data_IF_714971434265
#
_entry.id   IF_714971434265
#
_cell.length_a   1.000
_cell.length_b   1.000
_cell.length_c   1.000
_cell.angle_alpha   90.00
_cell.angle_beta   90.00
_cell.angle_gamma   90.00
#
_symmetry.space_group_name_H-M   'P 1'
#
loop_
_entity.id
_entity.type
_entity.pdbx_description
1 polymer ?
#
# COMPACT_ATOMS: atom_id res chain seq x y z
N UNK A 1 -68.04 -18.69 -18.53
CA UNK A 1 -67.06 -17.67 -19.51
C UNK A 1 -65.96 -17.53 -18.32
N UNK A 2 -64.89 -17.58 -18.57
CA UNK A 2 -63.55 -17.03 -17.50
C UNK A 2 -63.05 -18.15 -18.10
N UNK A 3 -61.76 -17.29 -19.18
CA UNK A 3 -60.34 -17.89 -18.68
C UNK A 3 -59.78 -16.47 -19.46
N UNK A 4 -58.69 -15.34 -18.64
CA UNK A 4 -58.32 -14.76 -18.93
C UNK A 4 -56.71 -15.08 -18.48
N UNK A 5 -55.97 -14.38 -18.67
CA UNK A 5 -54.44 -14.32 -18.61
C UNK A 5 -53.69 -15.68 -18.33
N UNK A 6 -53.04 -16.25 -19.39
CA UNK A 6 -51.65 -16.99 -19.61
C UNK A 6 -51.03 -16.47 -20.92
N UNK A 7 -50.11 -15.48 -21.00
CA UNK A 7 -49.64 -15.16 -22.37
C UNK A 7 -48.99 -13.72 -21.82
N UNK A 8 -47.82 -13.24 -20.68
CA UNK A 8 -47.26 -12.22 -21.05
C UNK A 8 -46.04 -12.90 -19.88
N UNK A 9 -45.96 -14.29 -18.99
CA UNK A 9 -44.97 -14.44 -18.41
C UNK A 9 -43.69 -15.36 -18.89
N UNK A 10 -43.60 -15.11 -20.33
CA UNK A 10 -42.41 -16.05 -20.44
C UNK A 10 -42.13 -15.18 -21.84
N UNK A 11 -41.93 -13.98 -21.92
CA UNK A 11 -41.28 -13.16 -22.73
C UNK A 11 -40.33 -12.01 -22.03
N UNK A 12 -40.44 -12.10 -20.60
CA UNK A 12 -39.40 -11.08 -19.85
C UNK A 12 -38.47 -11.87 -19.01
N UNK A 13 -38.34 -12.99 -19.16
CA UNK A 13 -37.19 -13.59 -18.14
C UNK A 13 -36.49 -14.30 -19.46
N UNK A 14 -36.39 -14.10 -20.87
CA UNK A 14 -34.91 -14.38 -21.44
C UNK A 14 -34.16 -13.36 -22.15
N UNK A 15 -34.81 -11.73 -21.27
CA UNK A 15 -34.15 -10.59 -21.54
C UNK A 15 -33.06 -10.26 -20.33
N UNK A 16 -32.95 -11.35 -19.37
CA UNK A 16 -32.33 -10.66 -18.16
C UNK A 16 -31.32 -11.30 -17.85
N UNK A 17 -30.74 -12.26 -18.89
CA UNK A 17 -29.27 -12.77 -18.91
C UNK A 17 -28.57 -11.82 -19.76
N UNK A 18 -28.02 -11.33 -19.70
CA UNK A 18 -26.61 -10.51 -20.88
C UNK A 18 -26.08 -11.61 -21.00
N UNK A 19 -25.95 -12.28 -22.20
CA UNK A 19 -25.23 -13.36 -22.41
C UNK A 19 -23.70 -12.57 -22.56
N UNK A 20 -22.83 -13.11 -21.48
CA UNK A 20 -21.62 -12.70 -21.69
C UNK A 20 -20.99 -14.33 -22.59
N UNK A 21 -20.08 -13.66 -23.87
CA UNK A 21 -19.12 -13.97 -24.11
C UNK A 21 -18.07 -14.51 -23.50
N UNK A 22 -17.62 -15.83 -23.85
CA UNK A 22 -15.77 -16.37 -23.50
C UNK A 22 -15.59 -16.17 -24.73
N UNK A 23 -14.03 -15.21 -24.82
CA UNK A 23 -13.29 -15.32 -25.92
C UNK A 23 -12.14 -16.21 -25.54
N UNK A 24 -11.41 -16.94 -26.68
CA UNK A 24 -10.51 -18.05 -26.10
C UNK A 24 -9.18 -16.73 -27.25
N UNK A 25 -8.16 -16.40 -26.84
CA UNK A 25 -7.38 -16.13 -27.76
C UNK A 25 -5.82 -17.44 -27.56
N UNK A 26 -5.55 -17.73 -28.95
CA UNK A 26 -3.97 -18.61 -29.09
C UNK A 26 -3.18 -17.55 -29.50
N UNK A 27 -1.94 -17.68 -28.87
CA UNK A 27 -1.38 -16.71 -29.84
C UNK A 27 -0.41 -17.43 -30.43
N UNK A 28 -0.31 -17.53 -31.58
CA UNK A 28 0.62 -18.03 -32.26
C UNK A 28 2.09 -17.60 -32.41
N UNK A 29 3.10 -18.56 -33.30
CA UNK A 29 4.21 -18.44 -33.60
C UNK A 29 4.49 -16.49 -33.78
N UNK A 30 3.83 -15.93 -34.36
CA UNK A 30 3.23 -14.38 -34.49
C UNK A 30 2.94 -13.42 -33.81
N UNK A 31 3.58 -12.46 -33.29
CA UNK A 31 2.50 -11.32 -32.67
C UNK A 31 1.22 -11.23 -33.22
N UNK A 32 0.25 -10.94 -32.65
CA UNK A 32 -1.03 -10.34 -32.90
C UNK A 32 -1.70 -9.89 -32.58
N UNK A 33 -2.76 -9.31 -32.77
CA UNK A 33 -3.62 -7.78 -32.27
C UNK A 33 -5.06 -8.22 -32.24
N UNK A 34 -5.43 -7.85 -31.17
CA UNK A 34 -6.55 -8.23 -30.22
C UNK A 34 -7.96 -7.83 -31.47
N UNK A 35 -7.73 -6.90 -32.34
CA UNK A 35 -8.68 -6.74 -33.01
C UNK A 35 -8.69 -7.85 -33.96
N UNK A 36 -7.91 -8.98 -34.52
CA UNK A 36 -7.88 -10.03 -35.14
C UNK A 36 -8.93 -11.16 -34.97
N UNK A 37 -10.09 -10.92 -35.35
CA UNK A 37 -10.98 -11.48 -34.70
C UNK A 37 -11.31 -13.24 -35.23
N UNK A 38 -10.39 -13.94 -36.22
CA UNK A 38 -10.09 -15.29 -36.54
C UNK A 38 -9.08 -15.80 -35.56
N UNK A 39 -8.40 -15.24 -34.54
CA UNK A 39 -8.18 -15.53 -33.39
C UNK A 39 -8.30 -16.14 -32.59
N UNK A 40 -9.99 -15.82 -32.44
CA UNK A 40 -11.13 -15.78 -30.94
C UNK A 40 -11.73 -17.02 -31.84
N UNK A 41 -12.35 -17.72 -30.77
CA UNK A 41 -13.43 -18.97 -31.24
C UNK A 41 -14.03 -18.41 -31.46
N UNK A 42 -14.77 -17.51 -30.83
CA UNK A 42 -16.16 -16.66 -31.11
C UNK A 42 -16.32 -15.43 -32.36
N UNK A 43 -14.77 -15.26 -33.30
CA UNK A 43 -15.05 -14.86 -34.21
C UNK A 43 -15.14 -13.19 -33.89
N UNK A 44 -15.62 -12.78 -32.97
CA UNK A 44 -15.69 -11.34 -32.29
C UNK A 44 -14.60 -10.72 -31.47
N UNK A 45 -14.86 -9.66 -31.04
CA UNK A 45 -13.94 -8.90 -30.30
C UNK A 45 -14.48 -8.88 -28.85
N UNK A 46 -13.67 -8.97 -27.39
CA UNK A 46 -14.77 -8.22 -26.03
C UNK A 46 -14.72 -7.17 -26.37
N UNK A 47 -16.09 -6.97 -26.22
CA UNK A 47 -16.89 -5.65 -26.18
C UNK A 47 -18.17 -4.92 -25.23
N UNK A 48 -18.54 -5.95 -24.95
CA UNK A 48 -19.84 -6.17 -24.69
C UNK A 48 -19.80 -6.20 -23.25
N UNK A 49 -20.48 -5.71 -21.93
CA UNK A 49 -20.50 -5.93 -20.40
C UNK A 49 -20.85 -7.00 -20.20
N UNK A 50 -19.77 -7.68 -19.39
CA UNK A 50 -20.15 -9.46 -19.18
C UNK A 50 -18.85 -10.30 -19.94
N UNK A 51 -18.37 -9.80 -20.89
CA UNK A 51 -17.39 -10.34 -22.06
C UNK A 51 -15.73 -11.16 -21.02
N UNK A 52 -15.62 -12.23 -21.54
CA UNK A 52 -14.49 -13.09 -20.95
C UNK A 52 -13.07 -12.92 -21.55
N UNK A 53 -12.05 -12.63 -21.44
CA UNK A 53 -10.92 -12.81 -22.49
C UNK A 53 -10.17 -14.04 -21.66
N UNK A 54 -9.84 -14.92 -22.59
CA UNK A 54 -9.48 -16.10 -22.00
C UNK A 54 -7.82 -16.14 -23.23
N UNK A 55 -6.63 -15.46 -22.66
CA UNK A 55 -5.50 -15.64 -23.14
C UNK A 55 -4.82 -17.61 -22.61
N UNK A 56 -5.47 -17.98 -23.68
CA UNK A 56 -4.37 -19.56 -23.26
C UNK A 56 -3.40 -19.94 -24.31
N UNK A 57 -2.50 -20.58 -23.66
CA UNK A 57 -1.69 -21.30 -25.17
C UNK A 57 -1.09 -22.65 -25.07
N UNK A 58 -0.97 -23.22 -26.09
CA UNK A 58 -0.61 -24.93 -25.79
C UNK A 58 0.40 -25.30 -26.48
N UNK A 59 1.02 -24.04 -27.12
CA UNK A 59 2.50 -23.86 -27.70
C UNK A 59 2.90 -22.55 -28.33
N UNK A 60 3.49 -21.59 -27.37
CA UNK A 60 4.50 -20.68 -27.97
C UNK A 60 5.61 -21.58 -28.71
N UNK A 61 6.31 -21.41 -29.36
CA UNK A 61 7.76 -21.86 -29.45
C UNK A 61 8.69 -21.41 -28.71
N UNK A 62 9.65 -22.12 -29.25
CA UNK A 62 11.15 -21.67 -28.70
C UNK A 62 12.27 -20.49 -28.25
N UNK A 63 11.65 -19.61 -27.84
CA UNK A 63 11.79 -18.94 -28.18
C UNK A 63 12.31 -17.82 -26.68
N UNK A 64 12.98 -16.38 -26.77
CA UNK A 64 13.33 -15.90 -25.25
C UNK A 64 12.66 -14.78 -24.88
N UNK A 65 12.05 -14.15 -24.01
CA UNK A 65 11.57 -12.75 -24.13
C UNK A 65 9.96 -12.18 -23.75
N UNK A 66 9.52 -11.27 -24.31
CA UNK A 66 7.98 -11.02 -24.25
C UNK A 66 7.38 -11.46 -25.66
N UNK A 67 6.23 -12.24 -25.58
CA UNK A 67 5.66 -12.34 -26.65
C UNK A 67 3.92 -11.27 -26.32
N UNK A 68 3.79 -10.43 -27.61
CA UNK A 68 2.73 -9.24 -27.46
C UNK A 68 1.56 -9.62 -27.96
N UNK A 69 0.58 -9.48 -27.39
CA UNK A 69 -0.65 -9.77 -27.89
C UNK A 69 -1.16 -7.82 -28.11
N UNK A 70 -0.97 -7.72 -29.05
CA UNK A 70 -1.34 -5.90 -29.73
C UNK A 70 -2.98 -5.40 -28.94
N UNK A 71 -2.93 -4.75 -28.09
CA UNK A 71 -4.56 -3.43 -27.49
C UNK A 71 -4.26 -2.45 -28.59
N UNK A 72 -5.01 -2.74 -29.92
CA UNK A 72 -5.36 -1.73 -30.90
C UNK A 72 -6.40 -1.34 -30.79
N UNK A 73 -7.93 -1.82 -30.08
CA UNK A 73 -8.90 -1.08 -29.68
C UNK A 73 -9.03 -0.99 -28.17
N UNK A 74 -10.14 0.03 -28.05
CA UNK A 74 -10.50 0.16 -26.69
C UNK A 74 -11.79 -1.49 -26.24
N UNK A 75 -11.09 -1.60 -25.50
CA UNK A 75 -11.78 -3.16 -24.69
C UNK A 75 -12.53 -3.13 -23.62
N UNK A 76 -13.95 -3.95 -23.46
CA UNK A 76 -13.75 -3.77 -22.15
C UNK A 76 -14.29 -4.85 -21.85
N UNK A 77 -13.92 -5.55 -20.79
CA UNK A 77 -14.16 -7.24 -20.01
C UNK A 77 -14.39 -6.85 -18.50
N UNK A 78 -15.31 -8.33 -18.24
CA UNK A 78 -15.31 -8.73 -16.93
C UNK A 78 -14.45 -9.25 -16.21
N UNK A 79 -14.07 -10.28 -17.01
CA UNK A 79 -12.83 -11.20 -17.09
C UNK A 79 -11.89 -11.25 -18.10
N UNK A 80 -10.07 -11.02 -17.36
CA UNK A 80 -9.32 -11.34 -18.25
C UNK A 80 -8.27 -12.62 -17.35
N UNK A 81 -8.36 -13.74 -18.00
CA UNK A 81 -7.26 -14.93 -17.69
C UNK A 81 -6.16 -14.91 -18.51
N UNK A 82 -5.02 -14.95 -17.81
CA UNK A 82 -3.79 -15.88 -18.98
C UNK A 82 -3.63 -16.94 -17.85
N UNK A 83 -3.72 -18.20 -19.07
CA UNK A 83 -3.56 -19.76 -18.09
C UNK A 83 -2.95 -20.21 -19.47
N UNK A 84 -2.24 -21.72 -19.17
CA UNK A 84 -1.77 -22.02 -20.78
C UNK A 84 -0.44 -23.10 -19.77
N UNK A 85 0.30 -23.17 -21.28
CA UNK A 85 1.60 -23.98 -20.83
C UNK A 85 2.87 -23.65 -22.38
N UNK A 86 3.78 -23.08 -21.92
CA UNK A 86 5.56 -22.69 -22.86
C UNK A 86 6.08 -23.36 -22.57
N UNK A 87 6.63 -24.11 -23.50
CA UNK A 87 8.07 -24.84 -23.43
C UNK A 87 9.42 -24.21 -23.11
N UNK A 88 9.34 -22.93 -23.10
CA UNK A 88 10.43 -22.01 -23.12
C UNK A 88 10.19 -20.48 -22.40
N UNK A 89 11.01 -19.69 -21.85
CA UNK A 89 11.30 -19.01 -20.77
C UNK A 89 11.12 -17.60 -22.16
N UNK A 90 9.57 -17.73 -22.20
CA UNK A 90 8.60 -16.63 -23.10
C UNK A 90 7.91 -16.17 -21.76
N UNK A 91 7.26 -15.02 -21.58
CA UNK A 91 6.05 -14.56 -20.83
C UNK A 91 5.39 -13.90 -21.96
N UNK A 92 4.08 -13.92 -21.70
CA UNK A 92 2.73 -13.30 -22.65
C UNK A 92 2.50 -12.17 -21.95
N UNK A 93 2.05 -11.09 -22.93
CA UNK A 93 1.90 -9.90 -22.57
C UNK A 93 1.11 -9.24 -23.36
N UNK A 94 -0.24 -8.90 -22.43
CA UNK A 94 -0.52 -7.88 -23.77
C UNK A 94 0.31 -6.37 -24.05
N UNK A 95 -0.17 -5.53 -24.40
CA UNK A 95 1.07 -4.63 -24.91
C UNK A 95 0.13 -3.53 -25.46
N UNK A 96 0.69 -2.47 -25.37
CA UNK A 96 -0.24 -1.30 -25.53
C UNK A 96 0.62 -0.89 -26.95
N UNK A 97 0.91 -1.78 -28.32
CA UNK A 97 1.99 -1.07 -29.61
C UNK A 97 1.08 0.10 -30.34
N UNK A 98 -0.08 0.33 -30.02
CA UNK A 98 -1.14 0.99 -30.51
C UNK A 98 -1.25 1.90 -29.60
N UNK A 99 -0.60 3.57 -29.46
CA UNK A 99 -0.82 4.87 -28.16
C UNK A 99 -2.61 5.16 -28.42
N UNK A 100 -2.56 5.26 -26.79
CA UNK A 100 -4.08 5.53 -26.68
C UNK A 100 -4.84 4.78 -26.20
N UNK A 101 -4.99 3.71 -26.52
CA UNK A 101 -5.88 1.90 -26.09
C UNK A 101 -5.99 1.81 -24.89
N UNK A 102 -6.77 1.20 -24.05
CA UNK A 102 -7.18 0.61 -22.81
C UNK A 102 -7.99 -0.13 -22.86
N UNK A 103 -7.36 -0.94 -21.30
CA UNK A 103 -8.56 -2.06 -21.11
C UNK A 103 -9.42 -1.82 -20.01
N UNK A 104 -10.93 -1.81 -20.22
CA UNK A 104 -11.61 -1.33 -19.13
C UNK A 104 -11.98 -2.81 -18.65
N UNK A 105 -12.08 -3.24 -17.07
CA UNK A 105 -12.45 -3.99 -16.14
C UNK A 105 -13.73 -3.80 -15.47
N UNK A 106 -14.85 -4.40 -16.16
CA UNK A 106 -16.14 -3.95 -15.96
C UNK A 106 -17.12 -5.38 -15.59
N UNK A 107 -17.58 -5.51 -14.60
CA UNK A 107 -18.55 -6.33 -13.86
C UNK A 107 -19.79 -5.69 -14.18
N UNK A 108 -20.81 -6.39 -14.67
CA UNK A 108 -22.30 -5.96 -14.28
C UNK A 108 -22.64 -7.00 -12.73
N UNK A 109 -21.93 -7.73 -12.16
CA UNK A 109 -22.31 -7.97 -11.55
C UNK A 109 -21.19 -8.85 -10.31
N UNK A 110 -20.67 -8.08 -9.29
CA UNK A 110 -19.47 -8.32 -7.92
C UNK A 110 -18.61 -7.58 -9.17
N UNK A 111 -17.32 -8.32 -8.46
CA UNK A 111 -16.09 -7.87 -9.11
C UNK A 111 -15.46 -7.93 -10.08
N UNK A 112 -15.06 -7.35 -11.11
CA UNK A 112 -14.34 -8.21 -12.46
C UNK A 112 -13.37 -8.62 -11.92
N UNK A 113 -12.43 -9.69 -12.61
CA UNK A 113 -11.27 -10.28 -12.58
C UNK A 113 -10.32 -10.27 -13.30
N UNK A 114 -8.88 -10.37 -12.94
CA UNK A 114 -7.70 -10.91 -13.61
C UNK A 114 -6.95 -11.71 -13.01
N UNK A 115 -6.66 -12.79 -13.48
CA UNK A 115 -6.35 -14.21 -12.92
C UNK A 115 -5.06 -14.23 -14.04
N UNK A 116 -3.89 -14.51 -13.13
CA UNK A 116 -2.42 -14.98 -13.08
C UNK A 116 -2.44 -16.26 -13.31
N UNK A 117 -3.00 -16.58 -14.09
CA UNK A 117 -2.37 -18.28 -14.31
C UNK A 117 -1.05 -18.67 -14.72
N UNK A 118 -0.66 -19.72 -14.83
CA UNK A 118 0.80 -20.32 -14.86
C UNK A 118 0.53 -21.32 -15.89
N UNK A 119 1.91 -21.18 -16.59
CA UNK A 119 2.64 -22.30 -18.03
C UNK A 119 3.91 -22.45 -17.16
N UNK A 120 3.88 -23.42 -17.59
CA UNK A 120 4.83 -24.19 -17.24
C UNK A 120 6.36 -24.34 -16.61
N UNK A 121 6.82 -24.92 -15.26
CA UNK A 121 8.30 -24.57 -14.65
C UNK A 121 9.11 -23.92 -15.86
N UNK A 122 8.89 -23.94 -17.42
CA UNK A 122 10.08 -23.21 -18.11
C UNK A 122 9.50 -21.81 -18.55
N UNK A 123 8.40 -20.96 -18.14
CA UNK A 123 7.73 -19.93 -18.14
C UNK A 123 8.22 -18.57 -17.15
N UNK A 124 8.55 -17.62 -17.54
CA UNK A 124 8.80 -16.76 -16.37
C UNK A 124 7.45 -16.02 -15.70
N UNK A 125 6.62 -15.17 -16.66
CA UNK A 125 5.70 -14.71 -16.09
C UNK A 125 4.97 -14.57 -17.24
N UNK A 126 4.02 -13.35 -16.53
CA UNK A 126 2.91 -13.04 -17.73
C UNK A 126 2.91 -11.18 -17.71
N UNK A 127 2.19 -10.50 -17.92
CA UNK A 127 2.56 -8.94 -18.36
C UNK A 127 1.31 -8.03 -18.28
N UNK A 128 0.36 -7.87 -17.87
CA UNK A 128 -0.13 -6.55 -18.86
C UNK A 128 0.23 -5.05 -18.93
N UNK A 129 0.87 -4.80 -19.93
CA UNK A 129 1.63 -3.71 -20.56
C UNK A 129 0.52 -2.56 -21.37
N UNK A 130 -0.48 -2.93 -20.71
CA UNK A 130 -1.68 -1.98 -21.08
C UNK A 130 -2.29 -1.07 -20.07
N UNK A 131 -2.54 0.25 -20.26
CA UNK A 131 -3.15 1.43 -19.33
C UNK A 131 -4.49 0.38 -18.58
N UNK A 132 -5.14 0.31 -17.77
CA UNK A 132 -6.61 -0.55 -16.96
C UNK A 132 -7.18 0.87 -16.32
N UNK A 133 -8.87 0.50 -17.03
CA UNK A 133 -9.76 1.60 -16.40
C UNK A 133 -10.12 0.72 -15.29
N UNK A 134 -10.30 0.98 -14.08
CA UNK A 134 -11.38 0.32 -13.30
C UNK A 134 -11.82 0.90 -13.17
N UNK A 135 -13.55 0.07 -13.81
CA UNK A 135 -15.25 0.76 -13.89
C UNK A 135 -15.55 -0.27 -12.62
N UNK A 136 -15.43 -1.17 -12.53
CA UNK A 136 -15.87 -2.50 -11.28
C UNK A 136 -14.85 -2.21 -10.33
N UNK A 137 -14.65 -2.58 -9.32
CA UNK A 137 -14.17 -3.02 -8.52
C UNK A 137 -13.20 -4.55 -9.01
N UNK A 138 -12.24 -4.64 -8.77
CA UNK A 138 -11.26 -5.62 -9.26
C UNK A 138 -10.44 -6.42 -8.79
N UNK A 139 -10.53 -7.61 -8.50
CA UNK A 139 -9.89 -8.29 -8.27
C UNK A 139 -9.13 -8.98 -9.20
N UNK A 140 -7.56 -9.26 -8.38
CA UNK A 140 -6.13 -9.46 -9.49
C UNK A 140 -5.61 -10.68 -8.42
N UNK A 141 -5.83 -12.22 -8.69
CA UNK A 141 -5.57 -13.08 -8.63
C UNK A 141 -4.08 -13.65 -9.25
N UNK A 142 -3.00 -13.94 -8.47
CA UNK A 142 -2.30 -15.23 -9.09
C UNK A 142 -1.72 -16.06 -8.35
N UNK A 143 -2.25 -17.45 -9.45
CA UNK A 143 -2.88 -18.28 -8.91
C UNK A 143 -1.41 -19.32 -8.74
N UNK A 144 -0.76 -18.86 -9.57
CA UNK A 144 0.61 -20.09 -10.02
C UNK A 144 2.01 -19.49 -9.23
N UNK A 145 3.21 -20.24 -9.51
CA UNK A 145 4.20 -19.96 -8.74
C UNK A 145 5.58 -19.04 -9.56
N UNK A 146 4.73 -18.15 -10.79
CA UNK A 146 5.09 -17.40 -11.83
C UNK A 146 4.97 -15.65 -11.75
N UNK A 147 5.76 -14.92 -12.25
CA UNK A 147 5.62 -13.32 -11.98
C UNK A 147 4.30 -12.54 -12.89
N UNK A 148 3.05 -12.32 -12.35
CA UNK A 148 2.67 -11.38 -13.08
C UNK A 148 2.81 -10.06 -12.67
N UNK A 149 2.89 -9.32 -13.57
CA UNK A 149 3.42 -7.77 -13.91
C UNK A 149 1.79 -6.61 -14.15
N UNK A 150 1.96 -5.57 -13.63
CA UNK A 150 0.95 -5.30 -13.95
C UNK A 150 1.96 -3.76 -14.09
N UNK A 151 2.35 -3.54 -15.72
CA UNK A 151 3.63 -2.63 -16.84
C UNK A 151 3.24 -1.09 -16.77
N UNK A 152 1.44 -0.88 -16.44
CA UNK A 152 1.09 0.52 -16.88
C UNK A 152 -0.03 1.29 -16.05
N UNK A 153 0.16 2.54 -16.49
CA UNK A 153 -0.92 3.59 -15.75
C UNK A 153 -2.36 2.87 -14.83
N UNK A 154 -2.70 3.17 -14.27
CA UNK A 154 -4.13 3.03 -13.81
C UNK A 154 -4.89 3.90 -14.19
N UNK A 155 -6.26 4.04 -14.24
CA UNK A 155 -7.25 4.59 -14.06
C UNK A 155 -8.92 4.41 -13.36
N UNK A 156 -9.55 5.45 -12.96
CA UNK A 156 -10.49 5.47 -12.33
C UNK A 156 -10.66 5.26 -10.93
N UNK A 157 -11.70 4.62 -9.89
CA UNK A 157 -12.40 5.28 -9.21
C UNK A 157 -12.87 4.10 -8.12
N UNK A 158 -12.79 2.76 -8.71
CA UNK A 158 -12.75 1.61 -8.67
C UNK A 158 -11.70 0.71 -7.40
N UNK A 159 -11.90 -0.05 -6.69
CA UNK A 159 -11.11 -0.56 -6.19
C UNK A 159 -10.20 -1.67 -6.91
N UNK A 160 -9.07 -2.10 -6.03
CA UNK A 160 -8.30 -2.98 -6.24
C UNK A 160 -7.71 -4.15 -5.29
N UNK A 161 -8.43 -5.45 -5.83
CA UNK A 161 -8.03 -6.34 -4.41
C UNK A 161 -6.90 -6.85 -5.38
N UNK A 162 -5.66 -7.17 -4.73
CA UNK A 162 -4.05 -7.97 -5.13
C UNK A 162 -4.20 -8.77 -4.14
N UNK A 163 -4.46 -10.30 -5.13
CA UNK A 163 -4.80 -11.42 -4.35
C UNK A 163 -3.64 -12.42 -4.45
N UNK A 164 -3.08 -12.88 -3.54
CA UNK A 164 -1.99 -14.19 -3.67
C UNK A 164 -2.30 -15.29 -2.92
N UNK A 165 -2.96 -16.08 -3.35
CA UNK A 165 -3.42 -17.72 -2.53
C UNK A 165 -1.81 -18.49 -2.09
N UNK A 166 -1.67 -19.23 -1.27
CA UNK A 166 -0.70 -19.76 -0.91
C UNK A 166 -0.45 -21.16 -2.01
N UNK A 167 1.03 -20.92 -2.08
CA UNK A 167 1.47 -21.29 -3.51
C UNK A 167 1.63 -20.63 -4.85
N UNK A 168 0.85 -19.04 -4.73
CA UNK A 168 0.95 -18.57 -5.69
C UNK A 168 2.70 -17.72 -5.93
N UNK A 169 2.79 -16.96 -6.63
CA UNK A 169 3.95 -16.41 -7.23
C UNK A 169 4.12 -14.78 -6.94
N UNK A 170 4.49 -14.28 -7.93
CA UNK A 170 4.91 -12.99 -7.60
C UNK A 170 4.00 -11.64 -8.62
N UNK A 171 3.10 -11.06 -7.47
CA UNK A 171 2.56 -10.22 -8.16
C UNK A 171 3.73 -9.05 -8.21
N UNK A 172 3.84 -8.60 -9.21
CA UNK A 172 4.77 -7.13 -9.23
C UNK A 172 4.28 -5.93 -10.39
N UNK A 173 3.68 -4.73 -9.41
CA UNK A 173 3.56 -3.63 -10.01
C UNK A 173 4.42 -2.86 -10.29
N UNK A 174 4.64 -2.40 -11.72
CA UNK A 174 5.62 -1.52 -11.93
C UNK A 174 4.47 -0.08 -12.75
N UNK A 175 3.67 0.15 -12.18
CA UNK A 175 2.52 0.93 -12.95
C UNK A 175 3.00 2.62 -12.57
N UNK A 176 3.13 3.27 -13.40
CA UNK A 176 3.29 4.97 -12.94
C UNK A 176 2.52 5.71 -12.09
N UNK A 177 3.12 6.38 -11.91
CA UNK A 177 2.06 7.65 -10.84
C UNK A 177 0.33 7.81 -10.70
N UNK A 178 0.23 7.49 -12.05
CA UNK A 178 -1.43 7.10 -12.28
C UNK A 178 -2.16 7.72 -11.91
N UNK A 179 -2.05 9.50 -11.77
CA UNK A 179 -3.13 10.52 -11.19
C UNK A 179 -4.40 10.10 -11.74
N UNK A 180 -4.85 9.57 -12.75
CA UNK A 180 -6.09 9.19 -13.54
C UNK A 180 -6.86 8.01 -12.20
N UNK A 181 -6.10 7.71 -11.38
CA UNK A 181 -6.60 6.81 -10.61
C UNK A 181 -6.84 7.19 -9.13
N UNK A 182 -7.84 6.93 -8.28
CA UNK A 182 -8.10 7.48 -7.23
C UNK A 182 -8.87 6.14 -6.05
N UNK A 183 -9.00 4.94 -6.78
CA UNK A 183 -9.92 4.53 -5.99
C UNK A 183 -8.81 3.70 -4.84
N UNK A 184 -8.75 2.49 -3.62
CA UNK A 184 -8.31 1.64 -3.18
C UNK A 184 -7.61 0.63 -3.91
N UNK A 185 -5.99 0.11 -3.36
CA UNK A 185 -5.47 -1.07 -3.60
C UNK A 185 -6.14 -1.73 -2.22
N UNK A 186 -5.93 -2.83 -2.69
CA UNK A 186 -5.87 -3.40 -1.35
C UNK A 186 -4.58 -4.61 -1.71
N UNK A 187 -4.05 -4.82 -0.58
CA UNK A 187 -2.48 -5.98 -0.75
C UNK A 187 -3.24 -7.24 -0.11
N UNK A 188 -3.59 -8.06 -0.69
CA UNK A 188 -4.43 -9.18 -0.12
C UNK A 188 -3.61 -10.65 -0.02
N UNK A 189 -3.12 -11.36 1.00
CA UNK A 189 -2.55 -12.67 0.80
C UNK A 189 -3.05 -13.79 1.72
N UNK A 190 -3.35 -15.00 1.37
CA UNK A 190 -3.32 -16.37 2.13
C UNK A 190 -1.86 -16.86 2.65
N UNK A 191 -1.06 -16.91 2.37
CA UNK A 191 0.20 -17.23 2.91
C UNK A 191 1.34 -17.05 1.94
N UNK A 192 2.71 -16.42 2.48
CA UNK A 192 4.22 -16.34 2.16
C UNK A 192 4.20 -15.40 0.38
N UNK A 193 4.67 -14.51 0.63
CA UNK A 193 6.22 -13.71 -0.96
C UNK A 193 5.04 -13.57 -2.23
N UNK A 194 5.14 -12.65 -2.48
CA UNK A 194 5.20 -11.60 -2.76
C UNK A 194 4.12 -10.70 -3.28
N UNK A 195 3.84 -9.12 -3.09
CA UNK A 195 3.10 -8.25 -3.82
C UNK A 195 4.41 -7.12 -3.66
N UNK A 196 4.80 -6.68 -5.12
CA UNK A 196 6.14 -6.19 -5.16
C UNK A 196 5.76 -4.52 -5.75
N UNK A 197 6.06 -3.48 -5.33
CA UNK A 197 6.17 -2.11 -6.30
C UNK A 197 7.27 -2.24 -6.13
N UNK A 198 7.59 -1.58 -7.68
CA UNK A 198 8.94 -1.40 -7.94
C UNK A 198 8.80 -0.43 -9.37
N UNK A 199 10.53 -0.32 -9.84
CA UNK A 199 10.86 0.14 -11.39
C UNK A 199 10.11 1.71 -10.82
N UNK A 200 9.22 2.28 -10.41
CA UNK A 200 8.86 3.87 -10.52
C UNK A 200 9.11 4.29 -9.35
N UNK A 201 9.41 5.84 -9.76
CA UNK A 201 9.65 6.50 -8.68
C UNK A 201 8.18 7.28 -7.81
N UNK A 202 7.45 7.34 -8.46
CA UNK A 202 6.14 7.95 -8.20
C UNK A 202 5.32 6.57 -8.57
N UNK A 203 4.10 6.27 -7.93
CA UNK A 203 3.33 4.89 -7.61
C UNK A 203 1.87 5.34 -7.18
N UNK A 204 0.68 5.11 -7.85
CA UNK A 204 -0.60 5.44 -7.64
C UNK A 204 -0.68 6.94 -6.53
N UNK A 205 -0.12 7.60 -7.01
CA UNK A 205 0.18 8.76 -5.98
C UNK A 205 -1.66 9.48 -5.26
N UNK A 206 -2.50 9.21 -6.00
CA UNK A 206 -3.80 9.43 -5.90
C UNK A 206 -4.97 8.35 -5.27
N UNK A 207 -4.13 7.47 -5.16
CA UNK A 207 -4.80 6.09 -4.48
C UNK A 207 -4.54 5.79 -2.97
N UNK A 208 -5.76 5.23 -2.50
CA UNK A 208 -5.23 4.75 -1.08
C UNK A 208 -4.71 3.13 -1.22
N UNK A 209 -3.91 3.07 -0.22
CA UNK A 209 -2.81 1.56 -0.22
C UNK A 209 -3.11 1.20 1.02
N UNK A 210 -3.56 0.02 0.95
CA UNK A 210 -4.08 -0.77 2.29
C UNK A 210 -3.48 -2.36 2.00
N UNK A 211 -2.17 -2.53 3.83
CA UNK A 211 -1.97 -3.69 3.72
C UNK A 211 -3.05 -4.22 4.58
N UNK A 212 -3.23 -5.39 4.07
CA UNK A 212 -4.36 -6.48 4.95
C UNK A 212 -3.52 -6.84 5.84
N UNK A 213 -4.80 -7.51 6.88
CA UNK A 213 -3.74 -8.63 7.86
C UNK A 213 -3.27 -9.72 6.73
N UNK A 214 -2.13 -10.09 7.70
CA UNK A 214 -1.53 -11.32 7.27
C UNK A 214 -0.83 -10.90 5.61
N UNK A 215 -1.06 -10.03 5.08
CA UNK A 215 -0.21 -9.73 4.01
C UNK A 215 0.95 -8.91 3.55
N UNK A 216 1.62 -8.92 3.15
CA UNK A 216 3.46 -8.69 3.05
C UNK A 216 3.72 -7.78 1.58
N UNK A 217 3.25 -6.74 1.45
CA UNK A 217 4.01 -5.81 0.51
C UNK A 217 5.14 -5.48 0.68
N UNK A 218 6.08 -5.73 -0.64
CA UNK A 218 7.66 -5.17 -0.70
C UNK A 218 7.74 -4.36 -1.50
N UNK A 219 8.55 -2.99 -1.22
CA UNK A 219 9.07 -2.09 -1.74
C UNK A 219 10.14 -1.73 -2.34
N UNK A 220 10.57 -1.64 -3.44
CA UNK A 220 11.74 -1.51 -3.85
C UNK A 220 12.07 -0.05 -4.98
N UNK A 221 12.83 1.02 -4.48
CA UNK A 221 13.18 2.22 -5.45
C UNK A 221 12.35 3.22 -5.16
N UNK A 222 11.13 2.79 -4.68
CA UNK A 222 10.16 3.66 -4.66
C UNK A 222 10.18 5.09 -4.03
N UNK A 223 9.83 6.55 -4.21
CA UNK A 223 9.93 7.73 -3.21
C UNK A 223 8.75 8.06 -2.95
N UNK A 224 7.31 7.44 -3.23
CA UNK A 224 6.29 7.68 -3.08
C UNK A 224 5.13 6.98 -3.25
N UNK A 225 4.35 5.71 -2.92
CA UNK A 225 3.48 5.13 -2.78
C UNK A 225 2.23 5.67 -2.35
N UNK A 226 1.03 5.89 -3.29
CA UNK A 226 0.25 6.03 -3.14
C UNK A 226 -0.60 7.24 -2.57
N UNK A 227 -1.84 8.39 -2.08
CA UNK A 227 -2.11 9.89 -1.51
C UNK A 227 -1.90 9.11 0.50
N UNK A 228 -2.03 7.86 0.61
CA UNK A 228 -2.52 7.55 1.89
C UNK A 228 -1.95 5.94 2.10
N UNK A 229 -1.20 5.43 2.73
CA UNK A 229 -0.64 4.08 3.05
C UNK A 229 -1.28 3.85 4.55
N UNK A 230 -1.89 2.59 4.48
CA UNK A 230 -2.33 1.73 6.00
C UNK A 230 -2.28 0.41 6.26
N UNK A 231 -1.58 0.34 7.07
CA UNK A 231 -1.39 -1.25 7.31
C UNK A 231 -2.11 -1.77 8.93
N UNK A 232 -2.75 -2.68 8.08
CA UNK A 232 -3.97 -3.41 9.24
C UNK A 232 -2.93 -4.34 10.28
N UNK A 233 -3.49 -4.54 11.59
CA UNK A 233 -2.90 -5.49 12.63
C UNK A 233 -2.04 -6.59 11.57
N UNK A 234 -1.52 -7.35 12.15
CA UNK A 234 -0.55 -8.34 11.48
C UNK A 234 -0.19 -8.47 10.21
N UNK A 235 0.21 -6.90 9.37
CA UNK A 235 0.54 -6.62 7.90
C UNK A 235 1.62 -6.77 8.08
N UNK A 236 2.69 -6.60 6.36
CA UNK A 236 4.00 -6.49 6.75
C UNK A 236 4.27 -5.49 5.38
N UNK A 237 5.58 -4.64 5.91
CA UNK A 237 5.86 -3.81 4.65
C UNK A 237 6.95 -4.06 4.76
N UNK A 238 8.00 -4.73 4.09
CA UNK A 238 9.78 -4.38 3.79
C UNK A 238 10.24 -3.95 2.23
N UNK A 239 11.32 -3.83 2.77
CA UNK A 239 12.81 -3.35 1.22
C UNK A 239 12.68 -4.41 0.98
N UNK A 240 13.00 -4.61 -0.57
CA UNK A 240 12.84 -5.44 -1.97
C UNK A 240 14.67 -5.57 -1.47
N UNK A 241 14.93 -6.94 -1.24
CA UNK A 241 16.55 -6.88 -1.68
C UNK A 241 17.50 -5.61 -1.53
N UNK A 242 18.00 -5.26 -0.06
CA UNK A 242 19.03 -4.39 0.22
C UNK A 242 18.56 -3.40 -1.14
N UNK A 243 17.54 -3.14 -1.31
CA UNK A 243 17.34 -1.59 -1.98
C UNK A 243 16.71 0.02 -1.46
N UNK A 244 16.95 0.77 -1.27
CA UNK A 244 16.97 1.62 -0.23
C UNK A 244 15.44 2.10 -0.92
N UNK A 245 14.44 2.94 0.06
CA UNK A 245 13.20 3.40 -0.10
C UNK A 245 12.66 4.23 0.39
N UNK A 246 11.91 5.03 0.13
CA UNK A 246 11.51 6.46 0.73
C UNK A 246 10.05 6.41 0.35
N UNK A 247 9.28 7.02 1.35
CA UNK A 247 7.93 7.03 1.63
C UNK A 247 7.51 8.39 1.68
N UNK A 248 7.31 9.54 0.73
CA UNK A 248 6.34 10.76 1.05
C UNK A 248 4.97 10.73 1.36
N UNK A 249 4.42 9.50 1.12
CA UNK A 249 3.20 9.21 1.63
C UNK A 249 2.51 9.19 3.14
N UNK A 250 1.73 9.31 3.88
CA UNK A 250 1.60 9.38 5.30
C UNK A 250 1.19 7.57 5.15
N UNK A 251 1.60 7.27 6.57
CA UNK A 251 1.46 6.08 6.11
C UNK A 251 0.61 6.03 8.52
N UNK A 252 -0.64 4.83 8.13
CA UNK A 252 -1.56 5.14 9.28
C UNK A 252 -0.89 3.80 9.55
N UNK A 253 -0.98 3.25 10.68
CA UNK A 253 -1.13 2.19 11.87
C UNK A 253 -1.96 1.55 12.32
N UNK A 254 -2.86 0.74 11.62
CA UNK A 254 -4.72 0.91 12.61
C UNK A 254 -4.35 -0.17 13.29
N UNK A 255 -4.03 -0.04 14.58
CA UNK A 255 -3.80 -0.75 16.03
C UNK A 255 -3.23 -1.87 15.61
N UNK A 256 -3.12 -2.45 16.47
CA UNK A 256 -2.45 -4.04 16.96
C UNK A 256 -0.84 -4.00 16.52
N UNK A 257 -0.34 -5.06 15.98
CA UNK A 257 1.47 -5.00 15.70
C UNK A 257 1.05 -5.19 14.26
N UNK A 258 2.19 -3.77 13.39
CA UNK A 258 2.79 -4.54 12.49
C UNK A 258 4.24 -4.51 12.14
N UNK A 259 4.48 -5.15 10.95
CA UNK A 259 5.99 -5.56 10.39
C UNK A 259 6.53 -4.28 9.73
N UNK A 260 7.36 -3.66 9.51
CA UNK A 260 8.45 -2.95 8.77
C UNK A 260 9.51 -3.72 8.93
N UNK A 261 10.38 -4.31 7.71
CA UNK A 261 11.14 -5.46 7.33
C UNK A 261 11.87 -4.84 6.58
N UNK A 262 13.34 -4.30 7.21
CA UNK A 262 14.63 -3.96 6.17
C UNK A 262 15.57 -4.88 5.50
N UNK A 263 15.76 -5.21 4.29
CA UNK A 263 16.58 -6.53 4.19
C UNK A 263 18.28 -5.80 3.84
N UNK A 264 19.21 -6.72 4.06
CA UNK A 264 20.91 -6.45 4.11
C UNK A 264 21.11 -4.94 4.93
N UNK A 265 21.83 -4.34 4.11
CA UNK A 265 22.25 -3.02 4.62
C UNK A 265 21.26 -1.88 3.84
N UNK A 266 20.05 -2.41 3.50
CA UNK A 266 19.23 -1.28 3.00
C UNK A 266 18.09 -0.31 4.02
N UNK A 267 18.04 0.65 3.93
CA UNK A 267 17.34 1.51 4.44
C UNK A 267 15.76 2.16 4.17
N UNK A 268 15.06 2.68 5.02
CA UNK A 268 13.65 2.39 5.03
C UNK A 268 13.16 4.01 5.83
N UNK A 269 13.07 5.06 4.60
CA UNK A 269 12.76 6.68 4.99
C UNK A 269 11.03 7.04 5.31
N UNK A 270 10.65 7.66 6.37
CA UNK A 270 8.91 7.91 6.28
C UNK A 270 9.52 9.31 6.55
N UNK A 271 8.93 10.11 4.78
CA UNK A 271 8.56 11.68 5.01
C UNK A 271 7.45 11.59 5.27
N UNK A 272 6.29 11.37 5.11
CA UNK A 272 4.86 11.40 5.26
C UNK A 272 4.73 11.45 6.88
N UNK A 273 3.99 11.72 7.16
CA UNK A 273 2.82 11.67 8.26
C UNK A 273 2.87 10.47 8.62
N UNK A 274 2.89 9.66 10.01
CA UNK A 274 3.12 8.47 10.57
C UNK A 274 2.73 8.57 12.00
N UNK A 275 1.12 7.88 12.00
CA UNK A 275 0.13 8.16 12.72
C UNK A 275 -0.72 6.78 12.90
N UNK A 276 -1.12 6.77 14.12
CA UNK A 276 -2.44 5.58 15.15
C UNK A 276 -1.44 5.03 16.22
N UNK A 277 -2.09 4.01 16.14
CA UNK A 277 -2.69 3.35 17.38
C UNK A 277 -1.82 1.99 18.24
N UNK A 278 -0.91 1.79 16.68
CA UNK A 278 -0.68 0.26 16.80
C UNK A 278 0.90 0.16 17.61
N UNK A 279 1.39 -0.91 17.49
CA UNK A 279 2.97 -1.29 17.50
C UNK A 279 3.42 -1.48 15.87
N UNK A 280 4.30 -0.57 15.50
CA UNK A 280 4.95 -0.82 14.55
C UNK A 280 6.56 -1.43 14.93
N UNK A 281 6.55 -2.72 14.55
CA UNK A 281 7.84 -3.56 14.98
C UNK A 281 9.11 -3.37 13.68
N UNK A 282 9.92 -2.82 13.87
CA UNK A 282 11.11 -2.81 12.95
C UNK A 282 11.82 -4.11 12.90
N UNK A 283 12.21 -5.06 11.83
CA UNK A 283 12.55 -6.32 11.89
C UNK A 283 13.79 -5.78 10.54
N UNK A 284 14.68 -6.64 10.75
CA UNK A 284 15.69 -6.77 9.55
C UNK A 284 16.42 -8.40 9.12
N UNK A 285 16.35 -8.67 8.11
CA UNK A 285 16.88 -9.94 7.76
C UNK A 285 18.62 -9.92 7.83
N UNK A 286 19.40 -9.14 7.79
CA UNK A 286 20.39 -8.22 7.95
C UNK A 286 20.51 -7.39 9.42
N UNK A 287 21.92 -7.34 9.40
CA UNK A 287 22.33 -6.55 10.86
C UNK A 287 22.68 -4.89 10.87
N UNK A 288 22.46 -4.11 9.61
CA UNK A 288 22.84 -2.58 9.49
C UNK A 288 21.46 -2.10 8.38
N UNK A 289 21.19 -2.82 8.61
CA UNK A 289 19.54 -1.81 7.91
C UNK A 289 18.58 -0.32 8.81
N UNK A 290 18.15 0.20 8.71
CA UNK A 290 18.04 1.64 8.89
C UNK A 290 16.42 1.97 8.62
N UNK A 291 15.58 2.38 9.92
CA UNK A 291 14.40 2.76 9.19
C UNK A 291 14.99 4.73 9.69
N UNK A 292 14.14 5.85 9.00
CA UNK A 292 14.27 6.59 9.89
C UNK A 292 13.32 7.80 9.51
N UNK A 293 12.96 8.57 10.51
CA UNK A 293 11.41 9.06 10.55
C UNK A 293 11.79 10.67 10.56
N UNK A 294 11.04 11.22 9.32
CA UNK A 294 11.43 12.46 9.19
C UNK A 294 10.32 13.73 8.43
N UNK A 295 9.06 13.26 8.47
CA UNK A 295 8.33 13.46 8.28
C UNK A 295 7.60 14.24 9.75
N UNK A 296 6.31 13.91 10.24
CA UNK A 296 5.52 14.22 11.61
C UNK A 296 5.57 12.66 11.45
N UNK A 297 5.45 12.76 13.33
CA UNK A 297 4.56 11.10 13.75
C UNK A 297 3.70 11.62 14.99
N UNK A 298 2.03 11.15 14.34
CA UNK A 298 0.76 11.63 15.65
C UNK A 298 0.79 10.14 15.94
N UNK A 299 0.77 10.33 17.20
CA UNK A 299 0.29 9.06 18.31
C UNK A 299 -1.00 9.48 18.21
N UNK A 300 -1.82 8.45 18.03
CA UNK A 300 -3.71 8.51 17.67
C UNK A 300 -4.19 8.59 16.37
N UNK A 301 -5.64 8.51 16.82
CA UNK A 301 -6.61 9.83 16.17
C UNK A 301 -7.49 9.92 17.07
N UNK A 302 -6.90 10.74 18.08
CA UNK A 302 -7.12 10.99 19.45
C UNK A 302 -6.28 10.01 20.39
N UNK A 303 -6.32 10.53 21.65
CA UNK A 303 -5.40 10.00 23.20
C UNK A 303 -5.33 8.65 22.73
N UNK A 304 -4.34 8.10 22.30
CA UNK A 304 -3.56 7.15 22.04
C UNK A 304 -1.99 7.04 22.26
N UNK A 305 -1.62 5.53 22.34
CA UNK A 305 -0.51 5.10 21.99
C UNK A 305 0.24 4.39 20.88
N UNK A 306 1.18 5.55 19.91
CA UNK A 306 1.92 4.39 18.93
C UNK A 306 3.35 3.86 19.59
N UNK A 307 3.68 2.56 19.42
CA UNK A 307 4.72 1.61 19.97
C UNK A 307 5.22 1.90 18.38
N UNK A 308 6.58 1.88 18.85
CA UNK A 308 7.98 1.44 18.01
C UNK A 308 8.85 0.82 18.54
N UNK A 309 8.84 -0.56 18.36
CA UNK A 309 9.62 -1.80 18.36
C UNK A 309 10.78 -2.06 17.71
N UNK A 310 11.96 -0.88 18.18
CA UNK A 310 13.31 -2.05 17.38
C UNK A 310 13.79 -3.33 18.32
N UNK A 311 13.31 -4.24 17.20
CA UNK A 311 13.68 -5.85 17.31
C UNK A 311 15.08 -6.08 16.69
N UNK A 312 14.91 -5.92 15.55
CA UNK A 312 16.34 -5.65 15.09
C UNK A 312 16.74 -4.80 14.19
N UNK A 313 17.87 -4.17 13.78
CA UNK A 313 18.45 -2.99 13.24
C UNK A 313 18.58 -2.14 14.00
N UNK A 314 18.55 -0.43 12.83
CA UNK A 314 18.59 0.86 13.97
C UNK A 314 17.25 1.80 13.40
N UNK A 315 16.70 2.53 14.46
CA UNK A 315 15.39 3.24 13.87
C UNK A 315 16.33 4.70 14.31
N UNK A 316 15.88 5.83 13.93
CA UNK A 316 16.06 7.06 13.79
C UNK A 316 15.30 8.12 13.57
N UNK A 317 15.04 8.68 15.12
CA UNK A 317 13.87 9.50 14.72
C UNK A 317 14.40 10.72 14.69
N UNK A 318 14.06 11.29 13.46
CA UNK A 318 14.83 12.95 12.76
C UNK A 318 15.94 12.09 12.42
N UNK A 319 16.82 13.37 11.91
CA UNK A 319 18.31 13.64 11.38
C UNK A 319 18.91 14.84 11.28
N UNK A 320 20.11 15.43 11.07
CA UNK A 320 20.24 16.60 10.64
C UNK A 320 20.00 17.25 9.70
N UNK A 321 19.35 18.38 9.67
CA UNK A 321 18.51 19.16 8.30
C UNK A 321 17.14 18.37 8.11
N UNK A 322 16.74 17.55 8.38
CA UNK A 322 15.31 17.02 8.61
C UNK A 322 14.95 16.37 9.85
N UNK A 323 14.62 17.23 11.03
CA UNK A 323 13.85 17.05 11.74
C UNK A 323 12.42 16.54 12.05
N UNK A 324 11.95 15.98 12.73
CA UNK A 324 10.93 15.02 12.52
C UNK A 324 10.17 16.02 13.62
N UNK A 325 9.05 16.28 13.72
CA UNK A 325 7.79 16.91 14.17
C UNK A 325 6.70 15.98 15.10
N UNK A 326 6.71 16.18 15.79
CA UNK A 326 5.87 14.88 16.99
C UNK A 326 4.45 15.72 17.39
N UNK A 327 3.55 15.77 16.49
CA UNK A 327 2.22 16.27 17.34
C UNK A 327 1.72 15.49 18.11
N UNK A 328 1.29 15.95 19.19
CA UNK A 328 0.96 15.62 20.67
C UNK A 328 -0.09 16.10 21.04
N UNK A 329 -1.53 15.88 20.91
CA UNK A 329 -2.60 16.24 22.03
C UNK A 329 -2.47 15.49 23.15
N UNK A 330 -3.55 16.09 24.10
CA UNK A 330 -3.51 15.21 25.55
C UNK A 330 -3.68 13.64 25.32
N UNK A 331 -3.25 12.87 26.45
CA UNK A 331 -3.04 11.90 26.76
C UNK A 331 -2.11 11.10 25.54
N UNK A 332 -1.61 11.29 24.35
CA UNK A 332 -0.89 10.92 23.66
C UNK A 332 0.22 10.63 23.81
N UNK A 333 0.76 9.35 23.54
CA UNK A 333 2.28 9.15 23.19
C UNK A 333 2.75 8.04 22.73
N UNK A 334 4.17 8.23 22.41
CA UNK A 334 4.78 7.88 21.82
C UNK A 334 6.14 6.73 22.56
N UNK A 335 5.58 5.73 22.32
CA UNK A 335 6.41 4.33 23.22
C UNK A 335 7.63 3.75 22.19
N UNK A 336 8.82 4.12 22.36
CA UNK A 336 9.66 3.30 21.76
C UNK A 336 10.69 2.65 22.62
N UNK A 337 10.74 1.00 21.98
CA UNK A 337 11.26 0.42 22.79
C UNK A 337 12.26 -0.71 22.05
N UNK A 338 13.01 -1.46 22.79
CA UNK A 338 14.11 -2.14 22.46
C UNK A 338 14.92 -1.43 21.45
N UNK A 339 15.05 -0.12 21.39
CA UNK A 339 16.10 0.46 21.32
C UNK A 339 17.77 0.55 21.20
N UNK A 340 18.80 0.62 20.36
CA UNK A 340 19.73 -0.02 20.70
C UNK A 340 20.81 1.01 20.56
N UNK A 341 20.45 2.77 20.78
CA UNK A 341 21.39 3.27 21.46
C UNK A 341 19.69 4.29 21.56
N UNK A 342 20.30 4.98 23.02
CA UNK A 342 19.39 6.64 23.30
C UNK A 342 19.29 7.29 22.65
N UNK A 343 18.16 7.91 22.18
CA UNK A 343 17.17 8.85 21.36
C UNK A 343 17.72 9.97 21.62
N UNK A 344 18.44 10.89 20.54
CA UNK A 344 19.03 12.14 20.28
C UNK A 344 17.65 13.13 20.09
N UNK A 345 17.43 14.09 20.71
CA UNK A 345 16.04 15.03 20.63
C UNK A 345 16.52 15.72 20.10
N UNK A 346 17.90 16.35 19.67
CA UNK A 346 18.10 17.36 19.00
C UNK A 346 17.81 17.76 17.57
N UNK A 347 17.14 16.16 16.87
CA UNK A 347 16.60 16.14 15.67
C UNK A 347 14.96 15.89 16.24
N UNK A 348 14.32 16.29 16.79
CA UNK A 348 13.33 16.32 17.16
C UNK A 348 12.11 17.42 17.53
N UNK A 349 11.69 18.18 17.17
CA UNK A 349 10.70 19.28 17.36
C UNK A 349 8.88 18.82 17.92
N UNK A 350 8.64 19.22 19.09
CA UNK A 350 7.32 18.99 19.27
C UNK A 350 6.34 20.28 19.03
N UNK A 351 4.93 19.76 18.35
CA UNK A 351 3.70 20.52 18.77
C UNK A 351 2.73 20.01 19.58
N UNK A 352 2.23 20.78 20.45
CA UNK A 352 1.26 20.72 20.87
C UNK A 352 -0.24 21.22 20.44
N UNK A 353 -1.30 19.97 20.28
CA UNK A 353 -2.42 20.46 19.89
C UNK A 353 -3.80 20.75 20.81
N UNK A 354 -3.71 19.76 22.19
CA UNK A 354 -4.44 20.56 22.97
C UNK A 354 -3.66 20.62 24.32
N UNK A 355 -4.27 21.21 25.07
CA UNK A 355 -4.33 21.09 26.63
C UNK A 355 -4.22 20.00 27.58
N UNK A 356 -3.00 19.74 28.09
CA UNK A 356 -3.22 18.72 28.84
C UNK A 356 -3.77 18.81 30.40
N UNK A 357 -4.49 17.20 30.49
CA UNK A 357 -5.46 17.34 31.88
C UNK A 357 -4.83 18.13 33.27
N UNK A 358 -5.57 18.63 33.67
CA UNK A 358 -5.27 19.60 34.92
C UNK A 358 -4.58 18.80 36.00
N UNK A 359 -3.13 19.32 36.69
CA UNK A 359 -2.50 18.99 37.49
C UNK A 359 -1.81 17.55 37.11
N UNK A 360 -2.01 17.36 36.04
CA UNK A 360 -1.26 15.99 35.14
C UNK A 360 -0.14 16.70 34.04
N UNK A 361 0.92 15.32 34.22
CA UNK A 361 2.01 15.41 33.64
C UNK A 361 1.32 14.81 32.09
N UNK A 362 1.36 15.42 30.84
CA UNK A 362 1.45 14.26 29.57
C UNK A 362 2.53 14.13 29.31
N UNK A 363 2.95 12.65 29.86
CA UNK A 363 4.15 11.61 29.31
C UNK A 363 4.44 11.10 28.22
N UNK A 364 4.14 11.78 26.98
CA UNK A 364 4.10 11.77 25.77
C UNK A 364 5.69 11.13 24.44
N UNK A 365 6.07 10.83 25.26
CA UNK A 365 7.58 10.00 25.06
C UNK A 365 8.27 9.75 25.54
N UNK A 366 7.99 7.88 25.26
CA UNK A 366 8.98 7.08 26.66
C UNK A 366 10.08 6.10 25.96
N UNK A 367 11.16 5.80 26.28
CA UNK A 367 12.24 5.11 25.29
C UNK A 367 12.68 4.11 26.43
N UNK A 368 12.87 3.01 26.22
CA UNK A 368 13.24 1.85 26.85
C UNK A 368 14.87 2.22 27.40
N UNK A 369 15.79 2.95 26.30
CA UNK A 369 16.92 2.55 25.80
C UNK A 369 17.52 4.21 26.45
N UNK A 370 16.82 5.11 26.82
CA UNK A 370 17.18 6.53 27.40
C UNK A 370 16.64 7.09 26.13
N UNK A 371 16.95 8.51 26.41
CA UNK A 371 16.62 9.95 25.36
C UNK A 371 17.58 10.75 26.33
N UNK A 372 18.62 11.51 25.06
CA UNK A 372 19.81 12.98 25.47
C UNK A 372 19.17 14.23 24.68
N UNK A 373 20.01 15.22 25.44
CA UNK A 373 19.87 16.10 24.80
C UNK A 373 18.18 16.23 24.82
N UNK A 374 17.52 17.81 24.37
CA UNK A 374 16.41 18.84 24.81
C UNK A 374 15.89 18.48 23.27
N UNK A 375 14.51 18.90 23.13
CA UNK A 375 13.75 19.21 22.02
C UNK A 375 14.26 20.19 21.19
N UNK A 376 14.40 19.85 19.81
CA UNK A 376 14.73 20.82 18.42
C UNK A 376 13.68 22.26 18.89
N UNK A 377 13.00 21.96 19.29
CA UNK A 377 11.86 22.94 18.93
C UNK A 377 10.40 22.80 19.73
N UNK A 378 10.08 23.57 20.72
CA UNK A 378 8.52 23.54 21.44
C UNK A 378 7.60 24.30 20.56
N UNK A 379 6.55 23.84 20.21
CA UNK A 379 5.39 24.93 19.05
C UNK A 379 4.02 23.98 20.36
N UNK A 380 3.02 25.29 20.33
CA UNK A 380 1.95 25.31 20.52
C UNK A 380 1.03 26.09 19.90
N UNK A 381 -0.02 25.12 19.75
CA UNK A 381 -1.69 26.12 19.22
C UNK A 381 -1.97 26.82 19.72
N UNK A 382 -2.58 27.94 18.96
CA UNK A 382 -2.88 29.34 19.46
C UNK A 382 -3.84 29.16 20.94
N UNK A 383 -3.73 30.07 21.49
CA UNK A 383 -4.28 30.06 23.05
C UNK A 383 -3.54 29.25 23.76
N UNK A 384 -2.76 28.26 23.16
CA UNK A 384 -1.70 27.42 24.39
C UNK A 384 -0.57 27.88 24.71
N UNK A 385 0.13 27.31 26.01
CA UNK A 385 1.36 27.88 26.57
C UNK A 385 1.44 26.56 27.52
N UNK A 386 2.80 26.54 28.10
CA UNK A 386 3.55 25.12 28.71
C UNK A 386 5.15 25.16 29.30
N UNK A 387 4.80 23.55 29.54
CA UNK A 387 6.60 23.53 30.12
C UNK A 387 6.71 21.89 29.74
N UNK A 388 8.23 21.30 29.31
CA UNK A 388 8.63 20.38 29.08
C UNK A 388 9.63 20.46 30.09
N UNK A 389 8.99 18.51 30.61
CA UNK A 389 10.30 18.33 31.75
C UNK A 389 11.11 16.83 31.25
N UNK A 390 11.89 16.77 31.50
CA UNK A 390 12.86 15.69 30.85
C UNK A 390 13.26 14.58 32.30
N UNK A 391 13.26 13.69 31.55
CA UNK A 391 13.83 12.55 32.29
C UNK A 391 14.75 11.37 31.64
N UNK A 392 15.53 10.62 32.60
CA UNK A 392 16.45 9.89 30.81
C UNK A 392 15.53 8.99 30.75
N UNK A 393 14.52 8.06 30.58
CA UNK A 393 13.92 7.46 30.25
C UNK A 393 12.27 8.03 29.36
N UNK A 394 11.99 9.13 29.75
CA UNK A 394 10.87 10.06 28.83
C UNK A 394 10.85 11.17 28.82
N UNK A 395 10.30 11.99 27.98
CA UNK A 395 9.54 13.24 28.07
C UNK A 395 8.42 13.56 28.36
N UNK A 396 8.30 14.85 29.12
CA UNK A 396 6.85 15.17 29.39
C UNK A 396 6.19 16.54 29.34
N UNK A 397 4.99 16.55 29.34
CA UNK A 397 4.67 18.31 29.05
C UNK A 397 3.70 18.61 29.75
N UNK A 398 3.46 19.85 30.28
CA UNK A 398 2.53 20.16 31.00
C UNK A 398 1.65 21.36 30.08
N UNK A 399 0.54 21.30 29.68
CA UNK A 399 -0.11 22.71 28.17
C UNK A 399 -1.25 22.80 29.02
N UNK A 400 -1.61 24.41 28.93
CA UNK A 400 -2.66 24.82 29.28
C UNK A 400 -2.97 26.45 28.70
N UNK A 401 -4.66 26.49 28.96
CA UNK A 401 -4.85 27.63 27.75
C UNK A 401 -3.85 28.88 28.79
N UNK A 402 -3.64 30.02 27.34
CA UNK A 402 -3.16 31.19 28.18
C UNK A 402 -3.76 32.21 28.79
N UNK A 403 -4.92 32.03 29.09
CA UNK A 403 -5.50 32.66 30.59
C UNK A 403 -4.57 32.32 32.09
N UNK A 404 -3.97 30.83 32.06
CA UNK A 404 -3.60 30.44 33.16
C UNK A 404 -1.89 30.23 33.25
N UNK A 405 -0.93 31.00 32.46
CA UNK A 405 0.11 31.09 32.53
C UNK A 405 0.65 31.48 33.81
N UNK A 406 0.16 32.54 34.73
CA UNK A 406 0.26 32.98 35.51
C UNK A 406 0.31 31.82 36.72
N UNK A 407 -0.44 30.95 36.80
CA UNK A 407 -0.36 29.44 37.78
C UNK A 407 0.69 29.14 37.15
N UNK A 408 1.59 28.57 36.38
CA UNK A 408 2.51 27.85 35.53
C UNK A 408 3.86 28.03 36.24
N UNK A 409 3.86 29.86 36.58
CA UNK A 409 4.68 30.44 37.39
C UNK A 409 4.90 30.14 38.94
N UNK A 410 3.90 29.88 39.18
CA UNK A 410 3.74 29.12 41.02
C UNK A 410 4.44 27.76 41.40
N UNK A 411 3.93 27.20 39.75
CA UNK A 411 4.14 25.10 40.09
C UNK A 411 5.63 25.36 39.57
N UNK A 412 6.36 26.21 38.65
CA UNK A 412 7.52 26.18 38.73
C UNK A 412 8.68 26.26 39.95
N UNK A 413 7.81 27.12 41.06
CA UNK A 413 8.61 27.64 42.06
C UNK A 413 8.54 26.54 42.96
N UNK A 414 7.13 25.98 43.32
CA UNK A 414 7.12 24.68 43.86
C UNK A 414 8.21 23.35 44.02
N UNK A 415 8.02 23.23 42.39
CA UNK A 415 9.29 22.37 42.28
C UNK A 415 10.57 22.16 42.19
N UNK A 416 10.95 23.48 42.22
CA UNK A 416 12.44 24.11 42.60
C UNK A 416 12.46 24.19 44.17
N UNK A 417 11.31 24.27 44.97
CA UNK A 417 11.71 24.18 46.66
C UNK A 417 11.78 22.88 46.79
N UNK A 418 11.21 21.58 46.18
CA UNK A 418 11.29 20.68 46.95
C UNK A 418 11.98 19.07 46.47
N UNK A 419 13.15 20.49 45.31
CA UNK A 419 14.65 19.88 45.22
C UNK A 419 15.42 20.72 46.39
N UNK A 420 14.85 21.00 47.45
CA UNK A 420 16.03 21.24 48.29
C UNK A 420 15.94 20.77 49.63
#
# INVERSE_FOLDING_TARGET
MKRTFLLVGIVCLVAGSLYSAEFVAQPSYVNTNWNTPALWDAGDFPKALGDVAIITNVYIGNTTGARSIGLNIAATVSALRVLGATPSNTYVQISDNYTGNRLYMQSSSGNAQIEGGGYTIHSWGSELSVPLVLVSDTDLRVTTNKIFMLGKSLYGTADLHLYIPRGGGLLAMRVDASPGYSGTVYAEQSAGERILVETQVYMLTNATIVIRTGATLLVATVARLGAEMRMEPGSRMESYYGRNTSNEAPLVILGGTVTNGTRDNAFMVFRGDVSGTGVLVKVNTGTTGTNYFTGSISPGLSAGTLTMDEKQGTTRIGMPGAPVTLNIEDKDQLELLSMDEAVDLANVRVRFLTSTEQGTTNWFLTCTSNVVNTLNGIEYAPGLTGSVFYEADRVGAVVVPEPAALMLGALAVFAAIKRR
#
